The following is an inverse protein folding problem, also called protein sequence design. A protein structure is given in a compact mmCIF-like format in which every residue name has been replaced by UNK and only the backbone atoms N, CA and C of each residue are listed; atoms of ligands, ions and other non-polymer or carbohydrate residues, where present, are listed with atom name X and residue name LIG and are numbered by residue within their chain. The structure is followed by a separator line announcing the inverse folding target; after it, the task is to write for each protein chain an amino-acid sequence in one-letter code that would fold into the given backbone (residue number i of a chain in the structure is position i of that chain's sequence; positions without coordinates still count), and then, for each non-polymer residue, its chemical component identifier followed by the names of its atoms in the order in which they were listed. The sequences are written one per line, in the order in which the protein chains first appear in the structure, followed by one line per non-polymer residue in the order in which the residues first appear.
data_IF_482466037678
#
_entry.id   IF_482466037678
#
_cell.length_a   1.000
_cell.length_b   1.000
_cell.length_c   1.000
_cell.angle_alpha   90.00
_cell.angle_beta   90.00
_cell.angle_gamma   90.00
#
_symmetry.space_group_name_H-M   'P 1'
#
loop_
_entity.id
_entity.type
_entity.pdbx_description
1 polymer ?
#
# COMPACT_ATOMS: atom_id res chain seq x y z
N UNK A 1 5.56 -9.13 3.78
CA UNK A 1 6.90 -8.30 2.48
C UNK A 1 6.00 -6.89 3.31
N UNK A 2 6.54 -6.23 3.21
CA UNK A 2 6.76 -4.78 3.70
C UNK A 2 7.42 -3.39 3.09
N UNK A 3 7.05 -2.68 2.12
CA UNK A 3 8.08 -1.57 2.19
C UNK A 3 7.26 -0.29 1.87
N UNK A 4 8.09 1.09 1.98
CA UNK A 4 8.08 2.52 1.80
C UNK A 4 8.15 2.86 0.96
N UNK A 5 7.44 4.37 0.36
CA UNK A 5 7.11 4.95 -1.01
C UNK A 5 7.39 4.36 -2.00
N UNK A 6 8.49 3.95 -2.75
CA UNK A 6 8.88 3.07 -4.27
C UNK A 6 8.93 1.76 -3.54
N UNK A 7 8.51 1.35 -2.88
CA UNK A 7 8.60 -0.29 -2.04
C UNK A 7 7.35 -0.57 -1.86
N UNK A 8 6.84 0.95 -1.02
CA UNK A 8 5.26 0.96 -0.74
C UNK A 8 4.68 0.51 -2.28
N UNK A 9 4.51 1.18 -3.38
CA UNK A 9 3.75 1.33 -4.73
C UNK A 9 4.12 -0.54 -4.79
N UNK A 10 5.45 -1.33 -4.79
CA UNK A 10 5.98 -2.58 -5.10
C UNK A 10 5.34 -3.56 -4.53
N UNK A 11 4.98 -3.28 -3.01
CA UNK A 11 4.33 -3.99 -2.61
C UNK A 11 2.35 -4.03 -2.71
N UNK A 12 2.40 -2.99 -3.23
CA UNK A 12 0.69 -2.92 -3.71
C UNK A 12 0.37 -3.56 -5.12
N UNK A 13 1.62 -3.30 -5.51
CA UNK A 13 1.59 -3.78 -6.99
C UNK A 13 2.19 -5.69 -6.91
N UNK A 14 2.40 -6.10 -6.34
CA UNK A 14 2.93 -7.30 -6.26
C UNK A 14 1.42 -8.27 -5.45
N UNK A 15 0.94 -7.71 -4.40
CA UNK A 15 -0.09 -8.38 -3.94
C UNK A 15 -1.55 -8.27 -5.00
N UNK A 16 -1.55 -7.47 -5.82
CA UNK A 16 -2.52 -7.23 -6.94
C UNK A 16 -2.32 -8.56 -7.85
N UNK A 17 -1.02 -8.95 -7.95
CA UNK A 17 -0.35 -10.05 -9.14
C UNK A 17 0.09 -11.30 -8.53
N UNK A 18 -0.08 -11.65 -7.45
CA UNK A 18 0.18 -13.06 -6.50
C UNK A 18 -0.42 -13.26 -5.35
N UNK A 19 -0.64 -14.15 -4.76
CA UNK A 19 -1.34 -14.26 -3.33
C UNK A 19 -0.05 -15.23 -2.33
N UNK A 20 1.35 -15.15 -2.99
CA UNK A 20 2.16 -15.84 -2.52
C UNK A 20 2.60 -15.52 -0.85
N UNK A 21 2.00 -13.93 -0.57
CA UNK A 21 2.23 -13.36 0.48
C UNK A 21 0.84 -13.79 1.31
N UNK A 22 1.89 -14.00 2.99
CA UNK A 22 0.23 -13.83 4.04
C UNK A 22 -0.12 -12.69 4.71
N UNK A 23 0.78 -11.85 4.44
CA UNK A 23 0.50 -10.18 5.17
C UNK A 23 1.60 -9.10 4.04
N UNK A 24 0.93 -8.12 3.85
CA UNK A 24 1.73 -7.25 3.44
C UNK A 24 1.63 -6.10 3.94
N UNK A 25 2.20 -4.98 3.98
CA UNK A 25 2.54 -3.58 3.97
C UNK A 25 2.56 -2.70 3.59
N UNK A 26 2.12 -1.97 3.20
CA UNK A 26 2.49 -0.55 2.04
C UNK A 26 2.49 0.48 2.86
N UNK A 27 3.51 0.98 3.12
CA UNK A 27 3.38 2.38 3.63
C UNK A 27 3.80 3.29 2.70
N UNK A 28 3.18 4.69 2.85
CA UNK A 28 3.10 5.81 1.94
C UNK A 28 3.33 5.71 0.18
N UNK A 29 2.40 5.01 -0.24
CA UNK A 29 2.62 4.15 -1.58
C UNK A 29 2.36 5.29 -2.37
N UNK A 30 2.41 4.91 -3.97
CA UNK A 30 1.57 5.58 -5.05
C UNK A 30 0.35 4.53 -5.34
N UNK A 31 -0.63 4.72 -5.27
CA UNK A 31 -1.38 3.72 -6.03
C UNK A 31 -1.82 4.07 -7.36
N UNK A 32 -1.96 5.25 -7.64
CA UNK A 32 -2.98 5.41 -8.91
C UNK A 32 -1.99 6.40 -9.38
N UNK A 33 -1.30 6.66 -9.88
CA UNK A 33 -0.28 7.19 -10.79
C UNK A 33 -0.94 8.57 -11.24
N UNK A 34 -1.98 8.10 -11.79
CA UNK A 34 -2.68 9.11 -13.00
C UNK A 34 -2.92 10.66 -11.88
N UNK A 35 -3.51 10.25 -11.27
CA UNK A 35 -3.78 11.55 -9.58
C UNK A 35 -2.80 12.40 -8.87
N UNK A 36 -1.71 10.96 -9.04
CA UNK A 36 -0.20 11.17 -8.29
C UNK A 36 0.55 12.18 -9.05
N UNK A 37 0.90 12.22 -9.89
CA UNK A 37 1.92 13.13 -10.94
C UNK A 37 1.39 14.66 -11.10
N UNK A 38 0.02 14.84 -10.77
CA UNK A 38 -0.69 16.22 -10.75
C UNK A 38 -0.70 16.51 -8.93
N UNK A 39 -0.59 15.74 -8.10
CA UNK A 39 -0.82 16.30 -6.55
C UNK A 39 0.60 15.96 -6.08
N UNK A 40 1.88 15.26 -6.28
CA UNK A 40 2.76 15.27 -5.26
C UNK A 40 3.21 16.58 -5.99
N UNK A 41 4.15 16.84 -4.60
CA UNK A 41 5.66 17.94 -4.55
C UNK A 41 6.75 17.78 -5.13
N UNK A 42 6.73 16.56 -5.77
CA UNK A 42 7.71 16.31 -6.81
C UNK A 42 7.18 16.70 -7.76
N UNK A 43 8.41 17.34 -8.94
CA UNK A 43 7.73 18.01 -9.97
C UNK A 43 7.77 17.08 -11.57
N UNK A 44 8.62 16.17 -11.50
CA UNK A 44 9.18 15.19 -12.43
C UNK A 44 8.32 14.23 -12.64
N UNK A 45 7.86 13.44 -11.96
CA UNK A 45 7.76 11.73 -12.08
C UNK A 45 6.76 11.24 -13.26
N UNK A 46 6.28 12.60 -14.13
CA UNK A 46 5.34 11.92 -15.52
C UNK A 46 6.72 11.87 -16.28
N UNK A 47 7.82 12.34 -16.53
CA UNK A 47 9.05 11.57 -17.48
C UNK A 47 9.16 9.80 -17.22
N UNK A 48 8.64 9.50 -16.41
CA UNK A 48 8.18 7.87 -16.16
C UNK A 48 7.65 7.42 -16.80
N UNK A 49 6.88 8.47 -17.60
CA UNK A 49 5.85 8.12 -18.99
C UNK A 49 5.91 8.56 -20.08
N UNK A 50 5.23 8.14 -21.37
CA UNK A 50 5.75 8.05 -22.40
C UNK A 50 4.94 9.56 -22.42
N UNK A 51 3.68 10.08 -21.98
CA UNK A 51 2.62 11.32 -22.48
C UNK A 51 2.06 11.69 -20.98
N UNK A 52 1.43 12.73 -21.06
CA UNK A 52 0.83 13.23 -19.90
C UNK A 52 -0.06 12.42 -19.84
N UNK A 53 -0.80 12.77 -18.60
CA UNK A 53 -1.84 11.74 -18.05
C UNK A 53 -3.30 11.93 -18.83
N UNK A 54 -3.35 13.11 -19.24
CA UNK A 54 -4.56 13.48 -20.44
C UNK A 54 -4.25 13.42 -21.57
N UNK A 55 -3.06 12.16 -22.11
CA UNK A 55 -2.38 12.37 -23.54
C UNK A 55 -2.90 10.47 -23.82
N UNK A 56 -2.14 10.19 -22.40
CA UNK A 56 -2.49 8.25 -22.85
C UNK A 56 -2.79 8.53 -21.26
N UNK A 57 -3.94 8.37 -20.75
CA UNK A 57 -4.60 7.57 -19.70
C UNK A 57 -4.47 6.65 -19.28
N UNK A 58 -4.57 5.48 -20.24
CA UNK A 58 -4.37 4.30 -20.08
C UNK A 58 -2.75 3.54 -20.00
N UNK A 59 -1.73 4.39 -20.13
CA UNK A 59 -0.36 3.80 -19.79
C UNK A 59 -0.38 4.30 -18.34
N UNK A 60 -1.13 4.62 -17.52
CA UNK A 60 -0.96 5.47 -15.97
C UNK A 60 -2.12 4.50 -15.47
N UNK A 61 -3.25 4.09 -16.24
CA UNK A 61 -3.77 3.33 -15.01
C UNK A 61 -3.17 1.65 -15.13
N UNK A 62 -2.57 1.24 -16.12
CA UNK A 62 -2.27 -0.18 -16.47
C UNK A 62 -0.67 -0.24 -15.26
N UNK A 63 -0.43 0.76 -15.01
CA UNK A 63 0.75 1.14 -14.29
C UNK A 63 0.41 1.00 -12.18
N UNK A 64 -1.12 1.40 -12.67
CA UNK A 64 -1.33 2.27 -11.19
C UNK A 64 -1.56 0.55 -9.91
N UNK A 65 -1.64 0.21 -9.14
CA UNK A 65 -1.74 -0.48 -8.20
C UNK A 65 -3.43 -0.47 -8.43
N UNK A 66 -4.06 0.42 -7.98
CA UNK A 66 -5.54 0.67 -7.89
C UNK A 66 -6.08 0.09 -8.82
N UNK A 67 -5.71 -0.58 -9.76
CA UNK A 67 -6.73 -1.15 -10.90
C UNK A 67 -6.16 -3.07 -10.84
N UNK A 68 -5.52 -3.56 -9.97
CA UNK A 68 -5.20 -4.86 -9.48
C UNK A 68 -6.02 -5.07 -8.14
N UNK A 69 -7.02 -3.86 -7.61
CA UNK A 69 -7.39 -4.01 -6.13
C UNK A 69 -8.23 -5.29 -5.93
N UNK A 70 -8.56 -5.46 -6.65
CA UNK A 70 -10.00 -6.71 -7.35
C UNK A 70 -9.05 -8.19 -6.89
N UNK A 71 -8.07 -8.04 -7.42
CA UNK A 71 -7.06 -9.37 -7.01
C UNK A 71 -6.25 -9.43 -6.07
N UNK A 72 -6.23 -8.64 -4.88
CA UNK A 72 -6.03 -8.79 -3.38
C UNK A 72 -6.67 -9.85 -2.81
N UNK A 73 -6.04 -10.50 -2.29
CA UNK A 73 -6.60 -11.43 -1.20
C UNK A 73 -5.67 -11.66 -0.16
N UNK A 74 -4.23 -11.26 -0.43
CA UNK A 74 -3.17 -10.81 0.94
C UNK A 74 -3.78 -9.91 2.04
N UNK A 75 -3.97 -10.17 3.17
CA UNK A 75 -4.24 -9.01 4.21
C UNK A 75 -3.36 -7.94 4.13
N UNK A 76 -3.91 -6.76 3.88
CA UNK A 76 -2.99 -5.73 3.41
C UNK A 76 -3.35 -4.72 4.05
N UNK A 77 -2.16 -4.16 5.35
CA UNK A 77 -2.10 -2.60 6.06
C UNK A 77 -1.54 -1.81 5.01
N UNK A 78 -2.25 -0.19 4.95
CA UNK A 78 -1.67 1.05 4.56
C UNK A 78 -1.34 2.13 5.55
N UNK A 79 -0.21 2.16 5.58
CA UNK A 79 0.41 3.21 6.47
C UNK A 79 0.77 4.64 5.64
N UNK A 80 0.09 5.86 6.36
CA UNK A 80 1.22 6.82 6.08
C UNK A 80 0.88 8.07 6.85
N UNK A 81 1.78 8.99 6.15
CA UNK A 81 1.58 10.41 6.99
C UNK A 81 0.56 11.30 6.90
N UNK A 82 0.39 12.16 7.71
CA UNK A 82 -1.53 13.04 7.11
C UNK A 82 -1.05 13.97 6.50
N UNK A 83 0.34 14.64 6.38
CA UNK A 83 0.83 16.01 5.87
C UNK A 83 1.61 15.24 5.25
N UNK A 84 1.96 13.93 4.24
CA UNK A 84 2.83 13.78 3.35
C UNK A 84 2.44 14.23 1.95
N UNK A 85 3.43 15.46 1.42
CA UNK A 85 3.23 15.91 0.48
C UNK A 85 3.31 15.10 -0.92
N UNK A 86 4.31 13.78 -0.58
CA UNK A 86 5.15 13.55 -1.45
C UNK A 86 4.43 12.41 -2.28
N UNK A 87 4.26 11.52 -1.12
CA UNK A 87 2.76 10.77 -1.45
C UNK A 87 1.34 11.02 -0.90
N UNK A 88 1.12 12.21 -1.28
CA UNK A 88 -0.65 12.44 -0.56
C UNK A 88 -1.17 11.44 -0.12
N UNK A 89 -1.75 11.78 1.19
CA UNK A 89 -3.03 11.02 2.28
C UNK A 89 -3.41 10.64 0.84
N UNK A 90 -4.44 10.82 0.11
CA UNK A 90 -5.08 10.66 -0.69
C UNK A 90 -4.95 9.03 -1.38
N UNK A 91 -3.63 9.25 -1.60
CA UNK A 91 -3.08 8.03 -2.65
C UNK A 91 -3.66 6.11 -1.44
N UNK A 92 -3.26 6.51 -0.42
CA UNK A 92 -3.28 5.73 0.91
C UNK A 92 -4.78 5.48 1.33
N UNK A 93 -5.30 6.18 1.10
CA UNK A 93 -6.92 6.55 1.76
C UNK A 93 -7.63 5.88 0.10
N UNK A 94 -7.18 6.12 -0.68
CA UNK A 94 -8.08 5.19 -1.98
C UNK A 94 -7.67 3.64 -2.08
N UNK A 95 -6.59 3.44 -2.04
CA UNK A 95 -6.31 2.22 -2.03
C UNK A 95 -6.71 1.30 -0.44
N UNK A 96 -7.19 2.37 0.35
CA UNK A 96 -7.71 1.31 1.40
C UNK A 96 -8.81 1.35 1.37
N UNK A 97 -9.70 2.33 0.74
CA UNK A 97 -10.92 2.58 0.58
C UNK A 97 -11.45 1.17 -0.71
N UNK A 98 -11.19 1.25 -1.76
CA UNK A 98 -10.72 0.26 -2.66
C UNK A 98 -11.11 -1.26 -2.03
N UNK A 99 -9.76 -1.71 -1.17
CA UNK A 99 -9.82 -3.03 -0.83
C UNK A 99 -11.15 -3.33 0.41
N UNK A 100 -11.43 -2.25 1.14
CA UNK A 100 -12.44 -2.12 1.72
C UNK A 100 -13.67 -2.61 0.64
N UNK A 101 -14.07 -1.93 -0.26
CA UNK A 101 -14.90 -1.90 -0.92
C UNK A 101 -15.07 -3.60 -1.83
N UNK A 102 -14.08 -4.28 -2.06
CA UNK A 102 -13.37 -5.61 -2.42
C UNK A 102 -14.18 -6.46 -1.56
N UNK A 103 -13.68 -6.36 -0.16
CA UNK A 103 -14.36 -6.98 0.73
C UNK A 103 -13.59 -8.38 0.68
N UNK A 104 -12.64 -8.94 -0.18
CA UNK A 104 -11.62 -9.91 0.26
C UNK A 104 -10.72 -10.45 1.11
N UNK A 105 -9.91 -9.48 1.76
CA UNK A 105 -9.25 -9.81 2.52
C UNK A 105 -9.80 -8.37 4.45
N UNK A 106 -8.70 -8.84 4.81
CA UNK A 106 -8.56 -8.15 6.31
C UNK A 106 -7.53 -6.84 5.22
N UNK A 107 -8.38 -5.45 5.80
CA UNK A 107 -7.03 -4.52 5.65
C UNK A 107 -7.50 -3.24 6.87
N UNK A 108 -6.53 -2.87 7.04
CA UNK A 108 -6.15 -1.62 7.98
C UNK A 108 -5.45 -0.38 7.53
N UNK A 109 -5.80 0.75 7.82
CA UNK A 109 -4.99 2.29 7.93
C UNK A 109 -4.56 2.71 8.75
N UNK A 110 -3.62 2.81 8.62
CA UNK A 110 -3.09 3.67 9.86
C UNK A 110 -2.20 4.81 9.28
N UNK A 111 -2.99 6.31 9.95
CA UNK A 111 -2.81 7.37 9.58
C UNK A 111 -1.88 7.64 10.58
N UNK A 112 -0.78 8.55 10.79
CA UNK A 112 0.10 9.00 11.63
C UNK A 112 0.70 10.99 11.68
N UNK A 113 -0.78 11.25 12.31
CA UNK A 113 -0.59 13.16 12.74
C UNK A 113 0.48 13.32 12.23
N UNK A 114 0.42 14.62 11.61
CA UNK A 114 1.72 15.58 11.29
C UNK A 114 2.91 15.02 10.84
N UNK A 115 2.81 13.95 10.48
CA UNK A 115 3.85 13.00 9.94
C UNK A 115 3.98 13.39 8.17
N UNK A 116 4.97 13.85 7.54
CA UNK A 116 5.41 13.57 6.70
C UNK A 116 6.40 12.10 5.64
N UNK A 117 6.31 12.59 4.40
CA UNK A 117 6.75 11.09 3.89
C UNK A 117 8.06 10.06 4.71
N UNK A 118 8.99 11.18 5.60
CA UNK A 118 9.77 10.91 6.63
C UNK A 118 9.09 10.61 7.81
N UNK A 119 8.82 9.78 8.80
CA UNK A 119 8.55 10.18 9.59
C UNK A 119 9.55 10.36 11.13
N UNK A 120 9.56 11.26 11.62
CA UNK A 120 10.49 12.38 12.19
C UNK A 120 10.48 12.21 14.15
N UNK A 121 8.70 12.09 14.24
CA UNK A 121 9.04 11.83 16.08
C UNK A 121 9.23 9.94 16.45
N UNK A 122 9.74 10.25 17.50
CA UNK A 122 10.36 8.78 17.70
C UNK A 122 9.40 8.06 18.18
N UNK A 123 7.72 8.31 18.94
CA UNK A 123 6.93 8.05 19.24
C UNK A 123 6.35 7.19 17.63
N UNK A 124 5.94 7.92 16.71
CA UNK A 124 5.55 7.89 15.89
C UNK A 124 6.47 6.44 15.19
N UNK A 125 7.83 6.70 15.18
CA UNK A 125 8.91 5.21 14.70
C UNK A 125 8.39 4.11 15.33
N UNK A 126 8.28 4.44 17.08
CA UNK A 126 8.31 3.12 17.08
C UNK A 126 6.78 2.62 16.69
N UNK A 127 5.44 3.17 16.85
CA UNK A 127 4.22 2.53 16.37
C UNK A 127 4.44 2.10 15.14
N UNK A 128 5.01 3.12 14.28
CA UNK A 128 5.53 1.84 13.40
C UNK A 128 5.71 0.46 13.15
N UNK A 129 6.60 0.39 14.42
CA UNK A 129 7.40 -0.82 14.22
C UNK A 129 6.24 -2.00 15.24
N UNK A 130 5.73 -1.55 15.81
CA UNK A 130 4.91 -2.30 16.42
C UNK A 130 3.09 -2.55 15.90
N UNK A 131 3.13 -1.34 15.01
CA UNK A 131 1.60 -1.80 14.01
C UNK A 131 2.77 -3.02 12.80
N UNK A 132 3.58 -3.04 12.49
CA UNK A 132 4.59 -4.16 11.69
C UNK A 132 4.67 -5.50 12.58
N UNK A 133 5.07 -5.37 13.81
CA UNK A 133 5.26 -6.57 14.27
C UNK A 133 3.74 -7.60 14.53
N UNK A 134 3.05 -6.48 14.75
CA UNK A 134 1.70 -7.27 15.51
C UNK A 134 0.82 -8.02 13.91
N UNK A 135 1.11 -6.63 12.83
CA UNK A 135 0.24 -7.18 11.52
C UNK A 135 1.07 -8.38 11.01
N UNK A 136 1.94 -8.69 11.29
CA UNK A 136 2.99 -9.99 10.87
C UNK A 136 2.86 -11.06 11.69
N UNK A 137 2.93 -10.65 12.86
CA UNK A 137 2.00 -11.83 13.98
C UNK A 137 1.03 -12.15 14.18
N UNK A 138 0.06 -11.44 13.40
CA UNK A 138 -1.28 -11.64 13.49
C UNK A 138 -1.75 -13.11 12.38
N UNK A 139 -1.11 -12.88 11.19
CA UNK A 139 -1.23 -13.80 10.24
C UNK A 139 -0.52 -15.12 9.94
N UNK A 140 0.76 -14.99 11.05
CA UNK A 140 1.82 -16.26 10.97
C UNK A 140 1.54 -17.24 12.03
N UNK A 141 0.08 -16.58 12.78
CA UNK A 141 -0.05 -17.84 13.55
C UNK A 141 -1.24 -18.25 12.93
N UNK A 142 -2.12 -17.36 12.77
CA UNK A 142 -3.73 -18.13 11.53
C UNK A 142 -3.17 -19.09 10.58
N UNK A 143 -1.78 -18.90 9.90
CA UNK A 143 -1.56 -19.88 8.89
C UNK A 143 -0.79 -20.98 9.56
N UNK A 144 -0.43 -21.34 10.68
CA UNK A 144 -0.17 -22.72 11.55
C UNK A 144 -1.33 -23.56 12.00
N UNK A 145 -2.52 -22.98 12.00
CA UNK A 145 -3.33 -23.72 12.57
C UNK A 145 -4.09 -24.06 11.19
N UNK A 146 -3.64 -23.55 10.24
CA UNK A 146 -4.22 -24.44 8.71
C UNK A 146 -3.33 -25.47 7.97
N UNK A 147 -2.21 -25.58 8.49
CA UNK A 147 -1.20 -26.03 8.01
C UNK A 147 -1.12 -27.90 8.74
N UNK A 148 -1.56 -28.13 9.16
CA UNK A 148 -1.90 -29.76 9.96
C UNK A 148 -2.87 -30.45 9.10
N UNK A 149 -2.43 -31.08 7.88
CA UNK A 149 -3.04 -32.35 7.52
C UNK A 149 -3.22 -33.25 8.47
N UNK A 150 -4.02 -33.63 8.75
CA UNK A 150 -4.90 -34.74 9.63
C UNK A 150 -4.18 -36.07 8.57
N UNK A 151 -3.12 -36.41 9.88
CA UNK A 151 -2.90 -37.94 9.36
C UNK A 151 -3.95 -38.70 9.54
N UNK A 152 -4.42 -39.33 8.50
CA UNK A 152 -5.14 -40.76 8.61
C UNK A 152 -4.21 -41.44 8.42
#
# INVERSE_FOLDING_TARGET
MCGGSGGGVLTAWIVGHTERFRAAVSMRPVINWHSFVGTTDGNNWYHQFRKYPWEDPLEYAVRSPLHYVANVTTPTMVMTGEADLRTPISQSEEYYRALKMVRKTDTLLVRMPEEFHGWRRPTHQLLQQLYLMAWFEKYRTQASKAAVPALD
#
